data_IF_440422328643
#
_entry.id   IF_440422328643
#
_cell.length_a   1.000
_cell.length_b   1.000
_cell.length_c   1.000
_cell.angle_alpha   90.00
_cell.angle_beta   90.00
_cell.angle_gamma   90.00
#
_symmetry.space_group_name_H-M   'P 1'
#
loop_
_entity.id
_entity.type
_entity.pdbx_description
1 polymer ?
#
# COMPACT_ATOMS: atom_id res chain seq x y z
N UNK A 1 0.28 -4.92 -12.78
CA UNK A 1 -0.08 -6.19 -12.67
C UNK A 1 -0.42 -5.67 -11.08
N UNK A 2 -1.54 -5.73 -10.71
CA UNK A 2 -2.24 -5.16 -9.27
C UNK A 2 -1.25 -6.11 -8.27
N UNK A 3 -1.11 -5.00 -6.83
CA UNK A 3 0.11 -5.32 -5.81
C UNK A 3 -0.71 -6.69 -4.57
N UNK A 4 -0.17 -7.75 -4.70
CA UNK A 4 -0.66 -8.83 -4.02
C UNK A 4 -0.87 -9.08 -2.72
N UNK A 5 -0.25 -7.79 -1.70
CA UNK A 5 -1.10 -7.48 -0.83
C UNK A 5 -2.34 -6.45 -0.68
N UNK A 6 -2.33 -5.75 -2.03
CA UNK A 6 -4.15 -4.75 -1.75
C UNK A 6 -5.04 -5.98 -1.49
N UNK A 7 -5.87 -6.06 -0.44
CA UNK A 7 -7.43 -6.38 -0.44
C UNK A 7 -7.58 -5.35 -0.45
N UNK A 8 -9.55 -5.54 -0.33
CA UNK A 8 -10.36 -4.87 -0.29
C UNK A 8 -11.82 -5.35 0.99
N UNK A 9 -12.12 -5.06 1.85
CA UNK A 9 -12.52 -5.13 2.93
C UNK A 9 -13.91 -4.48 3.05
N UNK A 10 -14.87 -5.08 3.50
CA UNK A 10 -16.29 -4.69 3.96
C UNK A 10 -16.09 -4.22 5.37
N UNK A 11 -15.29 -4.95 6.49
CA UNK A 11 -15.53 -4.33 7.67
C UNK A 11 -13.93 -4.51 8.06
N UNK A 12 -14.19 -3.65 9.60
CA UNK A 12 -12.75 -3.83 10.22
C UNK A 12 -13.26 -4.40 12.04
N UNK A 13 -13.17 -5.51 12.56
CA UNK A 13 -13.87 -6.12 13.87
C UNK A 13 -15.18 -5.83 13.58
N UNK A 14 -15.68 -5.32 14.74
CA UNK A 14 -17.35 -5.25 14.70
C UNK A 14 -17.81 -3.98 14.09
N UNK A 15 -16.92 -3.63 13.49
CA UNK A 15 -17.84 -2.25 12.43
C UNK A 15 -18.10 -2.71 11.17
N UNK A 16 -18.57 -2.36 10.29
CA UNK A 16 -19.18 -3.12 8.92
C UNK A 16 -18.99 -1.85 8.07
N UNK A 17 -19.06 -1.75 6.75
CA UNK A 17 -18.70 -0.39 6.37
C UNK A 17 -19.57 -0.21 5.09
N UNK A 18 -20.11 0.83 4.53
CA UNK A 18 -20.96 0.72 3.84
C UNK A 18 -20.50 0.17 2.21
N UNK A 19 -19.47 0.09 1.66
CA UNK A 19 -18.98 -0.56 0.96
C UNK A 19 -17.15 -0.66 1.18
N UNK A 20 -16.74 -1.71 0.42
CA UNK A 20 -16.00 -2.46 0.19
C UNK A 20 -14.08 -1.08 0.20
N UNK A 21 -13.66 -1.32 1.65
CA UNK A 21 -12.24 -0.54 1.77
C UNK A 21 -11.13 -0.90 1.24
N UNK A 22 -10.30 -0.20 0.60
CA UNK A 22 -8.86 -0.80 0.21
C UNK A 22 -7.73 -0.78 1.53
N UNK A 23 -7.10 -1.84 1.70
CA UNK A 23 -6.68 -2.68 2.64
C UNK A 23 -5.32 -2.40 2.39
N UNK A 24 -3.81 -2.73 2.84
CA UNK A 24 -2.77 -3.28 2.85
C UNK A 24 -2.65 -4.21 3.82
N UNK A 25 -2.21 -5.47 3.27
CA UNK A 25 -1.67 -6.21 4.24
C UNK A 25 -0.30 -6.47 4.93
N UNK A 26 1.07 -6.27 3.98
CA UNK A 26 2.12 -5.35 4.51
C UNK A 26 2.44 -4.74 6.07
N UNK A 27 1.17 -3.33 5.73
CA UNK A 27 1.51 -2.81 7.38
C UNK A 27 -0.14 -2.75 8.00
N UNK A 28 -1.33 -3.61 7.85
CA UNK A 28 -2.55 -3.95 8.42
C UNK A 28 -3.14 -3.39 8.47
N UNK A 29 -3.16 -1.89 7.61
CA UNK A 29 -3.80 -0.85 7.93
C UNK A 29 -5.11 -0.45 6.41
N UNK A 30 -6.06 0.10 6.79
CA UNK A 30 -6.93 0.61 5.14
C UNK A 30 -6.05 1.94 4.69
N UNK A 31 -6.43 2.09 3.73
CA UNK A 31 -5.57 2.67 2.95
C UNK A 31 -5.99 4.05 2.44
N UNK A 32 -5.97 4.83 2.04
CA UNK A 32 -6.33 6.19 1.25
C UNK A 32 -6.93 5.26 -0.24
N UNK A 33 -7.71 6.04 -1.05
CA UNK A 33 -8.17 5.92 -2.82
C UNK A 33 -7.27 5.79 -3.56
N UNK A 34 -6.18 6.86 -3.17
CA UNK A 34 -4.44 7.28 -3.80
C UNK A 34 -3.51 6.27 -3.75
N UNK A 35 -3.20 5.40 -2.48
CA UNK A 35 -2.72 4.68 -1.85
C UNK A 35 -3.25 3.30 -2.75
N UNK A 36 -3.95 3.20 -3.10
CA UNK A 36 -4.97 2.21 -3.93
C UNK A 36 -5.01 2.11 -5.34
N UNK A 37 -4.38 3.23 -5.58
CA UNK A 37 -4.42 3.59 -7.11
C UNK A 37 -3.35 3.07 -7.57
N UNK A 38 -2.29 3.57 -6.56
CA UNK A 38 -0.67 3.03 -6.94
C UNK A 38 -0.35 1.62 -6.67
N UNK A 39 -1.35 0.94 -5.51
CA UNK A 39 -1.19 -0.72 -5.61
C UNK A 39 -1.61 -1.06 -6.48
N UNK A 40 -2.85 -0.13 -7.52
CA UNK A 40 -3.59 -0.93 -8.52
C UNK A 40 -3.04 -0.44 -9.96
N UNK A 41 -1.84 -0.34 -10.00
CA UNK A 41 -0.87 0.32 -11.10
C UNK A 41 -1.47 1.42 -12.15
N UNK A 42 -2.48 2.06 -11.71
CA UNK A 42 -3.44 3.15 -12.45
C UNK A 42 -2.49 4.10 -12.29
N UNK A 43 -2.91 5.03 -13.46
CA UNK A 43 -2.21 6.49 -14.24
C UNK A 43 -0.81 6.26 -14.09
N UNK A 44 -0.42 5.37 -14.74
CA UNK A 44 1.04 4.61 -14.75
C UNK A 44 2.04 4.83 -13.69
N UNK A 45 1.37 4.68 -12.54
CA UNK A 45 2.10 3.85 -11.40
C UNK A 45 2.42 2.55 -11.80
N UNK A 46 3.33 2.24 -10.93
CA UNK A 46 4.23 0.81 -10.58
C UNK A 46 4.20 0.65 -8.99
N UNK A 47 3.20 -0.46 -8.40
CA UNK A 47 3.19 -0.69 -7.01
C UNK A 47 5.46 -1.60 -6.62
N UNK A 48 6.22 -2.12 -7.62
CA UNK A 48 6.69 -2.27 -7.19
C UNK A 48 8.16 -1.35 -7.54
N UNK A 49 8.06 -0.03 -7.99
CA UNK A 49 8.69 1.29 -8.49
C UNK A 49 8.51 2.22 -7.72
N UNK A 50 6.78 2.36 -6.84
CA UNK A 50 6.52 4.12 -6.49
C UNK A 50 6.05 3.60 -5.53
N UNK A 51 5.55 2.02 -4.95
CA UNK A 51 5.21 1.96 -3.12
C UNK A 51 6.19 2.09 -2.38
N UNK A 52 6.44 2.71 -1.51
CA UNK A 52 7.48 2.51 -0.34
C UNK A 52 7.38 1.73 0.42
N UNK A 53 6.25 0.82 0.83
CA UNK A 53 5.84 0.02 1.45
C UNK A 53 5.93 -1.50 1.07
N UNK A 54 5.76 -1.46 0.00
CA UNK A 54 6.14 -2.74 -1.22
C UNK A 54 7.44 -3.08 -1.40
N UNK A 55 8.26 -1.74 -1.61
CA UNK A 55 9.84 -1.67 -1.62
C UNK A 55 10.27 -2.21 -0.29
N UNK A 56 9.94 -1.97 0.69
CA UNK A 56 10.40 -2.29 2.36
C UNK A 56 10.55 -3.38 2.40
N UNK A 57 8.77 -4.42 1.86
CA UNK A 57 8.74 -5.31 2.30
C UNK A 57 9.79 -6.43 1.24
N UNK A 58 10.20 -6.06 0.18
CA UNK A 58 10.48 -7.03 -1.14
C UNK A 58 12.09 -6.70 -1.36
N UNK A 59 12.72 -5.64 -1.26
CA UNK A 59 13.91 -5.09 -1.86
C UNK A 59 14.62 -4.96 -0.48
N UNK A 60 15.89 -5.25 -0.90
CA UNK A 60 17.29 -5.49 0.20
C UNK A 60 17.26 -3.76 0.06
N UNK A 61 17.78 -2.68 1.58
CA UNK A 61 18.29 -1.73 1.72
C UNK A 61 19.08 -1.12 0.80
N UNK A 62 19.72 -1.38 0.03
CA UNK A 62 20.74 -1.14 -1.25
C UNK A 62 19.53 -0.72 -1.99
N UNK A 63 18.95 -1.61 -2.67
CA UNK A 63 17.42 -1.36 -3.67
C UNK A 63 16.69 -0.30 -3.46
N UNK A 64 16.28 0.35 -2.15
CA UNK A 64 15.40 0.82 -2.04
C UNK A 64 15.55 2.77 -3.20
N UNK A 65 14.33 2.96 -3.28
CA UNK A 65 14.70 4.78 -4.07
C UNK A 65 15.72 6.13 -2.99
N UNK A 66 16.40 6.48 -3.35
CA UNK A 66 17.15 7.04 -2.74
C UNK A 66 16.09 8.88 -2.76
N UNK A 67 16.22 8.88 -1.08
CA UNK A 67 15.04 9.83 -0.64
C UNK A 67 13.52 9.77 -0.43
N UNK A 68 13.25 8.10 -0.32
CA UNK A 68 11.68 7.41 0.07
C UNK A 68 12.10 7.38 1.79
N UNK A 69 12.78 7.31 2.60
CA UNK A 69 13.13 7.73 4.02
C UNK A 69 11.73 7.94 4.35
N UNK A 70 10.91 7.35 4.99
CA UNK A 70 9.78 7.85 6.00
C UNK A 70 10.43 8.30 7.16
N UNK A 71 10.82 9.53 7.07
CA UNK A 71 10.47 9.73 8.47
C UNK A 71 9.58 9.34 9.61
N UNK A 72 10.30 8.84 10.87
CA UNK A 72 9.27 8.21 11.86
C UNK A 72 8.78 9.53 12.19
N UNK A 73 7.37 9.37 11.65
CA UNK A 73 6.77 10.55 12.68
C UNK A 73 6.52 10.09 14.47
N UNK A 74 6.99 10.96 14.70
CA UNK A 74 7.39 10.94 16.61
C UNK A 74 5.79 11.81 17.05
#
# INVERSE_FOLDING_TARGET
MTCPYLDYRDADGEQEFDHDRPYCQIQESFVSPMEADLCNDRHDFDHEADCAVFQRHHLDADQLVPGLELQDAD
#
